data_IF_533012546422
#
_entry.id   IF_533012546422
#
_cell.length_a   1.000
_cell.length_b   1.000
_cell.length_c   1.000
_cell.angle_alpha   90.00
_cell.angle_beta   90.00
_cell.angle_gamma   90.00
#
_symmetry.space_group_name_H-M   'P 1'
#
loop_
_entity.id
_entity.type
_entity.pdbx_description
1 polymer ?
#
# COMPACT_ATOMS: atom_id res chain seq x y z
N UNK A 1 -41.09 56.51 9.88
CA UNK A 1 -40.45 56.52 8.32
C UNK A 1 -39.49 55.28 8.64
N UNK A 2 -38.93 54.81 7.20
CA UNK A 2 -38.26 53.41 7.21
C UNK A 2 -36.63 53.84 7.01
N UNK A 3 -36.57 52.47 7.18
CA UNK A 3 -34.90 51.99 6.60
C UNK A 3 -33.57 51.65 7.70
N UNK A 4 -33.05 51.28 7.89
CA UNK A 4 -32.34 50.17 7.29
C UNK A 4 -31.46 49.24 8.09
N UNK A 5 -31.29 47.83 7.98
CA UNK A 5 -30.02 46.96 8.21
C UNK A 5 -28.75 47.21 9.17
N UNK A 6 -28.30 45.86 9.55
CA UNK A 6 -26.92 45.73 10.15
C UNK A 6 -26.49 44.72 10.95
N UNK A 7 -26.49 43.55 10.22
CA UNK A 7 -25.84 42.53 10.90
C UNK A 7 -24.51 42.52 10.93
N UNK A 8 -23.74 42.39 12.03
CA UNK A 8 -22.50 42.17 12.12
C UNK A 8 -22.46 41.15 13.36
N UNK A 9 -22.58 39.53 13.01
CA UNK A 9 -21.93 38.21 13.71
C UNK A 9 -20.38 38.48 14.07
N UNK A 10 -19.92 38.52 15.20
CA UNK A 10 -17.95 38.49 14.70
C UNK A 10 -17.64 37.25 16.05
N UNK A 11 -18.19 36.36 14.99
CA UNK A 11 -17.43 34.89 15.63
C UNK A 11 -15.88 34.53 15.30
N UNK A 12 -14.96 35.13 16.01
CA UNK A 12 -14.02 34.58 16.36
C UNK A 12 -13.59 33.38 16.43
N UNK A 13 -13.75 32.40 15.76
CA UNK A 13 -13.64 30.84 16.19
C UNK A 13 -12.13 30.39 16.29
N UNK A 14 -11.70 30.03 17.25
CA UNK A 14 -10.04 29.52 17.60
C UNK A 14 -10.09 28.69 16.48
N UNK A 15 -9.07 28.24 15.80
CA UNK A 15 -8.72 27.48 14.84
C UNK A 15 -7.52 27.06 15.02
N UNK A 16 -7.30 26.26 16.43
CA UNK A 16 -6.22 25.48 16.43
C UNK A 16 -6.17 24.23 15.73
N UNK A 17 -5.63 23.82 14.71
CA UNK A 17 -5.26 22.99 13.87
C UNK A 17 -4.81 22.24 14.46
N UNK A 18 -4.60 21.10 15.55
CA UNK A 18 -3.85 20.35 15.91
C UNK A 18 -4.42 19.26 14.99
N UNK A 19 -2.96 19.45 14.08
CA UNK A 19 -2.61 18.17 13.75
C UNK A 19 -2.59 16.77 13.94
N UNK A 20 -3.53 16.27 14.55
CA UNK A 20 -3.44 14.91 14.98
C UNK A 20 -3.28 14.17 13.91
N UNK A 21 -2.11 13.92 13.73
CA UNK A 21 -1.42 12.58 13.28
C UNK A 21 -2.15 11.66 13.93
N UNK A 22 -3.03 10.91 13.71
CA UNK A 22 -3.85 9.80 14.33
C UNK A 22 -3.26 8.66 13.75
N UNK A 23 -2.41 8.21 14.16
CA UNK A 23 -1.90 6.34 13.91
C UNK A 23 -3.27 6.14 13.74
N UNK A 24 -3.47 6.17 12.37
CA UNK A 24 -4.74 5.19 12.00
C UNK A 24 -3.96 3.87 11.63
N UNK A 25 -4.55 3.36 12.26
CA UNK A 25 -4.06 1.56 11.83
C UNK A 25 -4.11 1.11 10.46
N UNK A 26 -3.13 0.89 10.05
CA UNK A 26 -2.30 1.61 8.37
C UNK A 26 -3.70 0.67 7.64
N UNK A 27 -4.72 0.90 7.15
CA UNK A 27 -5.59 0.30 5.95
C UNK A 27 -4.66 0.42 4.90
N UNK A 28 -4.06 -0.60 4.32
CA UNK A 28 -4.15 -0.10 2.73
C UNK A 28 -4.89 -0.33 1.66
N UNK A 29 -5.14 0.68 1.31
CA UNK A 29 -6.32 1.11 0.47
C UNK A 29 -5.73 1.15 -1.36
N UNK A 30 -6.71 0.88 -2.06
CA UNK A 30 -6.72 0.43 -3.62
C UNK A 30 -6.13 2.08 -3.89
N UNK A 31 -5.51 2.15 -5.16
CA UNK A 31 -4.57 3.55 -5.85
C UNK A 31 -3.62 3.94 -4.83
N UNK A 32 -3.47 3.62 -4.02
CA UNK A 32 -2.35 4.42 -2.86
C UNK A 32 -1.01 3.79 -3.27
N UNK A 33 0.15 4.91 -3.03
CA UNK A 33 1.60 4.62 -3.74
C UNK A 33 1.92 4.01 -2.48
N UNK A 34 2.96 3.37 -2.32
CA UNK A 34 3.85 2.55 -1.10
C UNK A 34 5.21 2.49 -1.45
N UNK A 35 6.23 1.98 -0.87
CA UNK A 35 7.46 1.24 -0.96
C UNK A 35 7.63 0.30 -0.46
N UNK A 36 8.61 -0.52 -0.54
CA UNK A 36 8.51 -1.88 -0.16
C UNK A 36 10.01 -1.81 1.38
N UNK A 37 9.58 -2.21 1.70
CA UNK A 37 10.76 -2.79 2.92
C UNK A 37 11.37 -3.81 2.35
N UNK A 38 12.86 -3.54 3.24
CA UNK A 38 13.86 -4.72 2.58
C UNK A 38 13.42 -5.85 2.49
N UNK A 39 14.27 -7.10 1.53
CA UNK A 39 13.65 -8.05 1.57
C UNK A 39 11.84 -8.84 1.08
N UNK A 40 11.64 -7.76 0.81
CA UNK A 40 10.04 -7.87 -0.07
C UNK A 40 10.36 -8.68 -1.21
N UNK A 41 9.00 -9.49 -2.03
CA UNK A 41 9.34 -9.57 -2.88
C UNK A 41 7.84 -10.31 -3.72
N UNK A 42 6.94 -10.03 -4.83
CA UNK A 42 6.28 -9.73 -5.33
C UNK A 42 5.67 -11.22 -6.58
N UNK A 43 4.95 -11.51 -7.22
CA UNK A 43 4.68 -12.73 -7.97
C UNK A 43 3.57 -12.70 -8.66
N UNK A 44 3.96 -13.09 -9.81
CA UNK A 44 2.89 -13.01 -11.11
C UNK A 44 1.39 -13.44 -11.14
N UNK A 45 1.00 -14.13 -9.71
CA UNK A 45 0.00 -14.22 -9.46
C UNK A 45 -0.27 -14.80 -8.14
N UNK A 46 -1.56 -14.50 -7.69
CA UNK A 46 -1.91 -14.96 -6.37
C UNK A 46 -1.24 -16.39 -5.74
N UNK A 47 -1.54 -17.44 -6.14
CA UNK A 47 -1.56 -18.58 -6.18
C UNK A 47 0.61 -19.07 -5.73
N UNK A 48 1.26 -18.18 -6.79
CA UNK A 48 2.38 -18.56 -6.88
C UNK A 48 3.06 -17.51 -5.45
N UNK A 49 2.14 -16.51 -4.98
CA UNK A 49 2.59 -15.80 -4.30
C UNK A 49 2.57 -16.74 -3.02
N UNK A 50 1.36 -16.51 -2.64
CA UNK A 50 1.02 -17.50 -1.68
C UNK A 50 1.70 -19.18 -1.65
N UNK A 51 2.53 -19.67 -2.38
CA UNK A 51 3.13 -20.52 -2.36
C UNK A 51 4.71 -20.66 -1.96
N UNK A 52 5.07 -19.32 -2.89
CA UNK A 52 6.61 -19.21 -2.20
C UNK A 52 6.80 -18.68 -0.77
N UNK A 53 5.66 -18.06 -0.26
CA UNK A 53 5.62 -17.34 0.93
C UNK A 53 5.01 -18.14 2.01
N UNK A 54 4.29 -19.33 1.73
CA UNK A 54 4.19 -20.46 2.89
C UNK A 54 5.82 -21.42 2.90
N UNK A 55 6.53 -20.92 1.66
CA UNK A 55 7.99 -21.86 1.84
C UNK A 55 8.89 -20.92 2.73
N UNK A 56 8.84 -19.64 2.11
CA UNK A 56 9.37 -18.88 3.13
C UNK A 56 9.42 -18.75 4.42
N UNK A 57 8.18 -18.98 5.17
CA UNK A 57 7.38 -18.73 6.20
C UNK A 57 7.81 -20.05 7.34
N UNK A 58 7.78 -20.98 6.67
CA UNK A 58 8.24 -22.53 7.20
C UNK A 58 10.04 -22.92 7.05
N UNK A 59 10.79 -21.48 6.22
CA UNK A 59 12.09 -21.93 6.59
C UNK A 59 12.94 -22.75 5.12
N UNK A 60 11.83 -23.15 4.42
CA UNK A 60 12.37 -23.68 3.73
C UNK A 60 12.59 -22.98 2.09
N UNK A 61 13.60 -22.53 2.35
CA UNK A 61 14.58 -21.47 1.39
C UNK A 61 14.86 -21.84 -0.07
N UNK A 62 15.36 -23.21 0.24
CA UNK A 62 15.39 -23.86 -1.28
C UNK A 62 14.34 -24.16 -2.09
N UNK A 63 12.98 -24.31 -1.53
CA UNK A 63 11.77 -24.37 -2.74
C UNK A 63 11.25 -23.64 -2.47
N UNK A 64 11.69 -22.25 -1.93
CA UNK A 64 11.29 -20.75 -2.23
C UNK A 64 12.01 -20.19 -3.56
N UNK A 65 13.16 -20.59 -3.38
CA UNK A 65 14.52 -20.19 -4.63
C UNK A 65 13.99 -21.32 -5.85
N UNK A 66 12.87 -21.70 -6.00
CA UNK A 66 12.59 -22.30 -7.34
C UNK A 66 11.44 -21.42 -8.14
N UNK A 67 10.64 -20.63 -7.05
CA UNK A 67 9.86 -19.12 -7.61
C UNK A 67 10.98 -18.29 -8.27
N UNK A 68 11.73 -17.77 -7.28
CA UNK A 68 12.75 -17.19 -8.11
C UNK A 68 13.35 -17.51 -9.16
N UNK A 69 13.80 -18.53 -9.57
CA UNK A 69 14.39 -19.56 -10.79
C UNK A 69 14.13 -19.38 -11.86
N UNK A 70 12.42 -19.81 -11.76
CA UNK A 70 11.31 -19.81 -12.59
C UNK A 70 10.97 -18.45 -13.02
N UNK A 71 11.40 -17.52 -12.43
CA UNK A 71 10.92 -15.95 -12.98
C UNK A 71 9.35 -15.58 -12.29
N UNK A 72 9.14 -16.65 -11.75
CA UNK A 72 7.46 -16.67 -10.80
C UNK A 72 7.21 -15.62 -9.61
N UNK A 73 8.45 -15.36 -9.20
CA UNK A 73 8.75 -13.99 -8.71
C UNK A 73 9.72 -13.17 -8.14
N UNK A 74 10.00 -11.85 -8.22
CA UNK A 74 10.88 -11.01 -8.12
C UNK A 74 11.16 -10.46 -6.71
N UNK A 75 12.25 -10.04 -6.93
CA UNK A 75 12.52 -8.94 -4.95
C UNK A 75 12.42 -7.72 -5.99
N UNK A 76 11.64 -7.06 -5.14
CA UNK A 76 11.75 -5.38 -5.44
C UNK A 76 12.24 -4.54 -4.67
N UNK A 77 12.40 -3.70 -5.61
CA UNK A 77 13.82 -2.54 -5.08
C UNK A 77 13.33 -1.86 -4.22
N UNK A 78 13.91 -1.65 -2.94
CA UNK A 78 13.51 -0.56 -1.81
C UNK A 78 13.73 0.99 -2.15
N UNK A 79 14.24 0.92 -3.27
CA UNK A 79 13.57 2.68 -3.49
C UNK A 79 12.90 2.91 -4.74
N UNK A 80 12.21 2.04 -5.07
CA UNK A 80 11.14 2.43 -5.99
C UNK A 80 9.60 2.46 -5.54
N UNK A 81 8.74 3.43 -6.30
CA UNK A 81 7.44 3.51 -5.88
C UNK A 81 6.47 2.78 -6.56
N UNK A 82 5.39 1.95 -6.16
CA UNK A 82 4.15 0.95 -5.91
C UNK A 82 3.07 1.45 -5.88
N UNK A 83 1.99 1.16 -6.87
CA UNK A 83 0.71 1.54 -6.98
C UNK A 83 -0.03 -0.06 -6.44
N UNK A 84 -1.13 0.12 -5.29
CA UNK A 84 -1.80 -0.83 -4.96
C UNK A 84 -3.03 -0.48 -6.22
N UNK A 85 -3.53 -1.75 -7.09
CA UNK A 85 -3.69 -2.22 -7.51
C UNK A 85 -5.63 -2.60 -6.87
N UNK A 86 -5.48 -3.73 -5.90
CA UNK A 86 -6.43 -3.92 -4.96
C UNK A 86 -6.07 -4.46 -3.98
N UNK A 87 -6.40 -5.18 -2.95
CA UNK A 87 -6.28 -5.44 -1.57
C UNK A 87 -7.23 -6.89 -1.36
N UNK A 88 -6.99 -8.16 -1.15
CA UNK A 88 -7.58 -9.58 -0.40
C UNK A 88 -6.81 -9.89 0.69
N UNK A 89 -7.79 -9.13 1.58
CA UNK A 89 -7.42 -9.92 2.74
C UNK A 89 -5.76 -9.25 2.97
N UNK A 90 -4.54 -9.69 3.51
CA UNK A 90 -3.51 -9.51 3.83
C UNK A 90 -2.43 -9.17 2.15
N UNK A 91 -3.43 -9.69 1.19
CA UNK A 91 -2.78 -9.92 -0.12
C UNK A 91 -3.05 -8.76 -1.14
N UNK A 92 -2.10 -8.31 -1.63
CA UNK A 92 -1.75 -6.85 -2.10
C UNK A 92 -1.51 -7.16 -3.89
N UNK A 93 -2.22 -6.62 -4.79
CA UNK A 93 -2.07 -6.71 -5.97
C UNK A 93 -1.70 -5.21 -6.71
N UNK A 94 -0.07 -4.89 -6.97
CA UNK A 94 0.31 -4.06 -7.77
C UNK A 94 0.90 -4.07 -8.60
N UNK A 95 1.36 -2.41 -8.91
CA UNK A 95 2.06 -2.13 -10.29
C UNK A 95 2.71 -1.04 -10.09
N UNK A 96 4.32 -1.03 -10.49
CA UNK A 96 4.79 0.05 -10.58
C UNK A 96 4.17 1.30 -10.51
N UNK A 97 4.85 2.60 -9.72
CA UNK A 97 3.94 3.67 -9.87
C UNK A 97 3.78 4.51 -10.85
N UNK A 98 4.30 4.49 -11.64
CA UNK A 98 4.82 4.62 -13.48
C UNK A 98 3.95 4.26 -14.42
N UNK A 99 3.54 2.85 -13.74
CA UNK A 99 2.72 1.83 -14.90
C UNK A 99 1.38 2.04 -14.71
N UNK A 100 0.62 2.00 -15.49
CA UNK A 100 -0.83 2.53 -16.08
C UNK A 100 -1.57 1.34 -15.95
N UNK A 101 -1.06 -0.21 -16.18
CA UNK A 101 -1.51 -1.51 -16.16
C UNK A 101 -2.66 -1.59 -14.69
N UNK A 102 -3.71 -2.43 -15.06
CA UNK A 102 -4.60 -3.10 -13.90
C UNK A 102 -4.45 -4.19 -13.23
N UNK A 103 -3.52 -4.56 -13.91
CA UNK A 103 -3.29 -6.50 -13.45
C UNK A 103 -1.63 -6.26 -13.37
N UNK A 104 -1.21 -6.60 -12.26
CA UNK A 104 -0.16 -6.49 -11.76
C UNK A 104 0.71 -7.92 -10.65
N UNK A 105 1.70 -7.81 -10.11
CA UNK A 105 1.77 -8.63 -9.13
C UNK A 105 1.31 -8.82 -7.41
N UNK A 106 1.22 -9.86 -6.96
CA UNK A 106 0.71 -10.21 -5.98
C UNK A 106 2.13 -9.74 -4.26
N UNK A 107 1.72 -9.40 -3.48
CA UNK A 107 2.83 -9.40 -2.31
C UNK A 107 1.42 -9.43 -1.26
N UNK A 108 2.91 -9.38 -0.22
CA UNK A 108 1.52 -8.87 1.58
C UNK A 108 1.68 -7.59 1.92
N UNK A 109 0.60 -7.23 2.78
CA UNK A 109 1.15 -6.05 3.43
C UNK A 109 1.95 -6.03 4.48
N UNK A 110 2.44 -6.72 5.31
CA UNK A 110 3.48 -6.81 6.18
C UNK A 110 4.96 -6.42 4.82
N UNK A 111 4.85 -6.35 3.71
CA UNK A 111 5.99 -6.18 2.98
C UNK A 111 6.08 -4.37 2.69
N UNK A 112 5.13 -3.80 3.05
CA UNK A 112 4.95 -2.61 2.73
C UNK A 112 5.11 -1.62 4.13
N UNK A 113 5.99 -0.81 3.54
CA UNK A 113 6.18 0.61 4.45
C UNK A 113 5.70 1.48 4.16
N UNK A 114 5.04 2.53 5.10
CA UNK A 114 3.44 3.55 5.55
C UNK A 114 4.94 4.85 5.72
#
# INVERSE_FOLDING_TARGET
>A
MKRRVGILFAMMGLFATVSAAQAQDGVIQPQQTFTFRPNSYGCLSKDKFDSADQHAKAGEHQKMQQFFEGFECISTPVDSHFRVIRVVGHDIEFVNASNSDTQGMWTADRFIDQ
#
